data_IF_422984489766
#
_entry.id   IF_422984489766
#
_cell.length_a   1.000
_cell.length_b   1.000
_cell.length_c   1.000
_cell.angle_alpha   90.00
_cell.angle_beta   90.00
_cell.angle_gamma   90.00
#
_symmetry.space_group_name_H-M   'P 1'
#
loop_
_entity.id
_entity.type
_entity.pdbx_description
1 polymer ?
#
# COMPACT_ATOMS: atom_id res chain seq x y z
N UNK A 1 5.69 -18.82 10.63
CA UNK A 1 4.89 -18.61 11.64
C UNK A 1 4.55 -16.90 11.94
N UNK A 2 5.78 -15.96 11.96
CA UNK A 2 5.75 -14.83 11.70
C UNK A 2 4.84 -14.29 11.04
N UNK A 3 4.69 -14.85 9.45
CA UNK A 3 3.68 -13.81 8.40
C UNK A 3 1.57 -13.74 9.43
N UNK A 4 1.77 -14.65 10.05
CA UNK A 4 0.30 -15.30 10.32
C UNK A 4 0.07 -13.92 11.71
N UNK A 5 1.64 -13.93 12.76
CA UNK A 5 1.13 -12.74 13.49
C UNK A 5 1.26 -11.65 13.50
N UNK A 6 2.03 -11.50 12.27
CA UNK A 6 2.23 -9.97 11.58
C UNK A 6 1.35 -9.54 10.70
N UNK A 7 0.09 -10.56 10.50
CA UNK A 7 -1.02 -10.00 9.55
C UNK A 7 -0.58 -9.85 8.28
N UNK A 8 0.29 -10.42 7.45
CA UNK A 8 1.07 -10.61 6.52
C UNK A 8 0.55 -10.75 5.21
N UNK A 9 -0.17 -12.04 5.46
CA UNK A 9 -0.99 -12.58 4.77
C UNK A 9 -2.29 -11.77 4.28
N UNK A 10 -2.69 -10.04 4.62
CA UNK A 10 -3.42 -9.63 4.28
C UNK A 10 -2.85 -8.74 3.37
N UNK A 11 -0.95 -8.24 2.80
CA UNK A 11 -0.73 -7.77 2.30
C UNK A 11 -0.61 -8.64 0.72
N UNK A 12 -0.76 -10.03 0.83
CA UNK A 12 -0.94 -10.63 -0.25
C UNK A 12 -2.36 -10.51 -1.05
N UNK A 13 -3.18 -10.08 -0.37
CA UNK A 13 -5.02 -9.91 -0.78
C UNK A 13 -5.04 -8.23 -1.12
N UNK A 14 -4.20 -7.40 -0.55
CA UNK A 14 -4.62 -5.86 -0.29
C UNK A 14 -3.29 -5.44 -0.94
N UNK A 15 -3.04 -4.16 -1.60
CA UNK A 15 -1.85 -3.54 -1.72
C UNK A 15 -1.85 -2.53 0.17
N UNK A 16 -0.09 -2.43 0.31
CA UNK A 16 -0.19 -1.78 1.78
C UNK A 16 -0.47 -0.62 1.33
N UNK A 17 -1.52 -0.28 2.46
CA UNK A 17 -2.37 1.54 2.94
C UNK A 17 -3.17 1.22 3.81
N UNK A 18 -3.79 2.37 3.61
CA UNK A 18 -4.61 2.59 4.58
C UNK A 18 -5.82 1.11 5.34
N UNK A 19 -6.48 0.70 4.37
CA UNK A 19 -6.81 -0.77 4.74
C UNK A 19 -6.51 -1.60 5.30
N UNK A 20 -5.20 -1.93 4.50
CA UNK A 20 -4.57 -3.00 4.84
C UNK A 20 -4.07 -2.16 6.29
N UNK A 21 -3.39 -1.65 6.63
CA UNK A 21 -2.95 -0.98 8.18
C UNK A 21 -4.25 -1.38 8.94
N UNK A 22 -5.44 -1.08 8.51
CA UNK A 22 -6.73 -0.97 9.65
C UNK A 22 -6.85 -2.40 9.57
N UNK A 23 -7.01 -3.82 8.69
CA UNK A 23 -7.09 -4.70 8.94
C UNK A 23 -6.25 -5.47 9.83
N UNK A 24 -4.90 -5.18 9.35
CA UNK A 24 -3.45 -6.13 9.97
C UNK A 24 -3.87 -5.40 11.80
N UNK A 25 -3.86 -4.28 12.07
CA UNK A 25 -4.13 -3.67 13.43
C UNK A 25 -5.71 -4.49 14.10
N UNK A 26 -6.80 -4.31 13.50
CA UNK A 26 -7.83 -5.10 13.70
C UNK A 26 -6.99 -6.64 14.23
N UNK A 27 -6.77 -7.32 13.18
CA UNK A 27 -5.81 -9.18 13.51
C UNK A 27 -5.20 -8.89 14.71
N UNK A 28 -3.96 -7.88 14.88
CA UNK A 28 -2.95 -8.06 16.06
C UNK A 28 -3.82 -7.92 17.08
N UNK A 29 -4.53 -6.71 17.27
CA UNK A 29 -5.27 -5.99 18.30
C UNK A 29 -5.80 -7.60 18.68
N UNK A 30 -6.80 -8.11 17.92
CA UNK A 30 -7.76 -9.39 18.37
C UNK A 30 -7.01 -10.27 19.34
N UNK A 31 -5.77 -10.56 18.84
CA UNK A 31 -4.31 -11.65 19.22
C UNK A 31 -3.83 -10.95 20.08
N UNK A 32 -3.57 -10.08 20.19
CA UNK A 32 -2.94 -9.57 21.73
C UNK A 32 -4.43 -9.20 23.06
N UNK A 33 -5.52 -8.74 22.63
CA UNK A 33 -6.60 -8.75 23.78
C UNK A 33 -6.95 -10.24 23.62
N UNK A 34 -6.80 -11.42 23.50
CA UNK A 34 -6.85 -12.57 23.80
C UNK A 34 -6.06 -13.15 24.72
N UNK A 35 -4.83 -12.90 24.41
CA UNK A 35 -3.65 -13.33 25.27
C UNK A 35 -3.60 -12.15 26.38
N UNK A 36 -4.02 -11.17 26.66
CA UNK A 36 -4.27 -10.18 27.88
C UNK A 36 -5.05 -10.69 28.73
N UNK A 37 -6.63 -11.47 27.92
CA UNK A 37 -7.44 -11.95 28.45
C UNK A 37 -6.97 -12.95 29.16
N UNK A 38 -6.33 -14.20 28.70
CA UNK A 38 -5.72 -15.18 28.91
C UNK A 38 -4.98 -15.28 30.23
N UNK A 39 -4.12 -14.22 30.17
CA UNK A 39 -3.15 -13.91 31.24
C UNK A 39 -3.81 -13.48 32.37
N UNK A 40 -4.41 -12.32 32.31
CA UNK A 40 -5.64 -11.93 33.61
C UNK A 40 -6.25 -13.31 34.31
N UNK A 41 -6.73 -14.05 33.71
CA UNK A 41 -7.64 -15.06 33.83
C UNK A 41 -6.78 -16.08 34.57
N UNK A 42 -5.29 -16.05 34.54
CA UNK A 42 -4.74 -17.45 35.11
C UNK A 42 -4.16 -16.69 36.08
N UNK A 43 -3.82 -15.16 36.35
CA UNK A 43 -3.44 -14.61 37.43
C UNK A 43 -4.31 -13.92 38.52
N UNK A 44 -5.57 -13.73 38.25
CA UNK A 44 -6.54 -13.65 39.25
C UNK A 44 -6.29 -14.31 40.51
N UNK A 45 -6.48 -14.02 41.94
CA UNK A 45 -6.17 -14.36 43.08
C UNK A 45 -7.24 -15.20 43.21
N UNK A 46 -8.21 -15.34 42.65
CA UNK A 46 -9.66 -16.73 42.47
C UNK A 46 -10.19 -16.98 41.03
N UNK A 47 -8.63 -17.89 40.35
CA UNK A 47 -8.89 -18.38 39.22
C UNK A 47 -9.37 -19.79 39.41
N UNK A 48 -10.41 -20.24 38.89
CA UNK A 48 -10.98 -21.36 38.80
C UNK A 48 -10.91 -21.76 37.42
N UNK A 49 -9.77 -22.73 37.22
CA UNK A 49 -9.84 -23.42 35.94
C UNK A 49 -10.98 -23.92 34.91
N UNK A 50 -12.10 -23.39 35.62
CA UNK A 50 -13.65 -23.66 35.17
C UNK A 50 -14.22 -23.12 34.13
N UNK A 51 -14.52 -23.18 33.23
CA UNK A 51 -15.07 -22.38 32.02
C UNK A 51 -16.23 -21.77 32.09
N UNK A 52 -16.50 -20.58 32.44
CA UNK A 52 -17.87 -20.12 33.11
C UNK A 52 -18.17 -18.81 31.99
N UNK A 53 -19.17 -18.98 31.08
CA UNK A 53 -19.79 -17.91 29.89
C UNK A 53 -19.84 -16.39 31.01
N UNK A 54 -20.65 -16.90 32.09
CA UNK A 54 -20.66 -15.34 33.09
C UNK A 54 -19.49 -14.62 33.35
N UNK A 55 -18.18 -15.22 33.88
CA UNK A 55 -16.71 -14.82 33.67
C UNK A 55 -16.30 -14.27 33.26
N UNK A 56 -16.33 -14.83 31.55
CA UNK A 56 -15.78 -14.20 30.61
C UNK A 56 -17.19 -13.12 30.03
N UNK A 57 -17.89 -12.64 30.14
CA UNK A 57 -18.81 -11.93 30.14
C UNK A 57 -17.97 -10.69 30.82
N UNK A 58 -18.01 -10.86 32.31
CA UNK A 58 -17.67 -10.21 32.85
C UNK A 58 -16.06 -9.23 33.11
N UNK A 59 -15.21 -10.09 32.77
CA UNK A 59 -13.74 -9.77 32.07
C UNK A 59 -14.05 -9.25 30.82
N UNK A 60 -14.53 -9.79 29.57
CA UNK A 60 -14.75 -8.79 28.55
C UNK A 60 -15.19 -7.69 29.11
N UNK A 61 -15.96 -7.13 29.70
CA UNK A 61 -17.03 -6.14 29.84
C UNK A 61 -15.79 -5.09 31.09
N UNK A 62 -15.30 -5.75 31.80
CA UNK A 62 -13.94 -5.20 32.14
C UNK A 62 -12.78 -4.38 32.04
N UNK A 63 -12.55 -5.27 30.94
CA UNK A 63 -11.25 -5.39 29.42
C UNK A 63 -11.64 -4.46 28.65
N UNK A 64 -12.89 -4.31 28.00
CA UNK A 64 -13.15 -3.29 26.61
C UNK A 64 -12.41 -2.16 26.29
N UNK A 65 -12.13 -0.95 27.30
CA UNK A 65 -10.91 -0.03 27.18
C UNK A 65 -9.96 -0.59 27.12
N UNK A 66 -9.13 -1.59 27.53
CA UNK A 66 -7.59 -2.00 27.19
C UNK A 66 -7.67 -2.08 25.55
N UNK A 67 -8.75 -3.06 25.32
CA UNK A 67 -8.97 -3.10 23.50
C UNK A 67 -8.54 -1.97 22.64
N UNK A 68 -9.45 -0.38 22.87
CA UNK A 68 -9.01 0.92 22.22
C UNK A 68 -8.06 1.28 22.24
N UNK A 69 -7.17 1.30 23.90
CA UNK A 69 -5.74 1.24 23.90
C UNK A 69 -4.87 0.53 22.75
N UNK A 70 -5.08 -0.97 22.86
CA UNK A 70 -3.88 -1.88 22.40
C UNK A 70 -4.52 -1.04 20.68
N UNK A 71 -5.53 -1.53 20.38
CA UNK A 71 -5.85 -0.75 18.71
C UNK A 71 -4.73 0.54 18.84
N UNK A 72 -5.42 1.33 19.40
CA UNK A 72 -4.61 2.67 18.90
C UNK A 72 -3.11 2.52 19.05
N UNK A 73 -2.43 1.75 19.88
CA UNK A 73 -0.99 1.78 19.83
C UNK A 73 -0.81 1.00 18.16
N UNK A 74 -1.33 -0.17 17.99
CA UNK A 74 -1.18 -0.77 16.88
C UNK A 74 -1.21 -0.54 15.78
N UNK A 75 -2.38 0.58 15.73
CA UNK A 75 -2.91 1.59 14.58
C UNK A 75 -1.17 2.51 14.48
N UNK A 76 -1.20 3.16 15.13
CA UNK A 76 -0.57 4.05 15.07
C UNK A 76 1.37 3.84 14.84
N UNK A 77 1.92 2.59 15.49
CA UNK A 77 2.53 1.79 14.83
C UNK A 77 2.96 1.53 13.30
N UNK A 78 1.90 0.19 12.91
CA UNK A 78 1.70 0.09 11.69
C UNK A 78 1.25 1.27 10.81
N UNK A 79 1.23 2.33 11.13
CA UNK A 79 0.63 3.91 10.32
C UNK A 79 2.10 4.03 9.87
N UNK A 80 2.53 4.54 10.79
CA UNK A 80 3.99 5.20 10.92
C UNK A 80 4.83 4.18 9.83
N UNK A 81 5.07 2.85 10.04
CA UNK A 81 5.94 2.24 9.43
C UNK A 81 5.52 1.94 7.67
N UNK A 82 3.88 2.04 7.49
CA UNK A 82 3.33 2.39 6.16
C UNK A 82 3.93 4.20 5.42
N UNK A 83 3.73 5.21 6.19
CA UNK A 83 4.13 6.17 6.31
C UNK A 83 5.20 6.55 6.07
N UNK A 84 6.56 5.46 6.86
CA UNK A 84 7.74 5.95 6.06
C UNK A 84 8.30 4.92 4.79
N UNK A 85 7.38 3.73 4.71
CA UNK A 85 7.74 3.16 3.63
C UNK A 85 7.64 3.54 2.08
N UNK A 86 6.02 4.56 2.12
CA UNK A 86 5.31 5.29 1.09
C UNK A 86 6.84 6.56 1.27
N UNK A 87 7.30 7.50 2.09
CA UNK A 87 8.05 8.47 1.96
C UNK A 87 9.31 7.92 1.45
N UNK A 88 9.64 6.82 1.77
CA UNK A 88 10.91 6.43 1.22
C UNK A 88 11.11 6.29 -0.34
N UNK A 89 9.58 5.52 -1.03
CA UNK A 89 9.99 5.27 -1.89
C UNK A 89 9.00 6.15 -3.06
N UNK A 90 8.62 7.13 -2.50
CA UNK A 90 8.31 8.25 -3.32
C UNK A 90 9.67 9.28 -3.04
N UNK A 91 10.41 9.14 -2.55
CA UNK A 91 11.36 10.38 -2.38
C UNK A 91 12.77 9.72 -3.36
N UNK A 92 13.21 8.27 -3.32
CA UNK A 92 13.56 7.93 -3.98
C UNK A 92 13.46 7.80 -5.35
N UNK A 93 12.25 8.05 -5.99
CA UNK A 93 11.34 7.88 -7.51
C UNK A 93 11.59 9.76 -7.49
N UNK A 94 11.38 10.72 -6.96
CA UNK A 94 11.85 11.90 -6.99
C UNK A 94 13.91 12.08 -7.44
N UNK A 95 14.34 11.11 -6.27
CA UNK A 95 15.62 11.32 -7.04
C UNK A 95 16.12 10.80 -8.47
N UNK A 96 15.48 9.77 -8.14
CA UNK A 96 15.67 8.82 -9.79
C UNK A 96 15.26 10.12 -10.96
N UNK A 97 14.38 10.55 -11.10
CA UNK A 97 13.69 12.14 -11.43
C UNK A 97 14.71 13.12 -11.61
N UNK A 98 15.36 13.71 -10.68
CA UNK A 98 15.61 14.39 -10.48
C UNK A 98 17.71 14.22 -11.15
N UNK A 99 17.85 13.25 -10.87
CA UNK A 99 19.22 12.84 -11.78
C UNK A 99 19.02 12.56 -13.27
N UNK A 100 17.76 11.86 -13.51
CA UNK A 100 17.73 11.43 -15.41
C UNK A 100 17.79 13.01 -15.64
N UNK A 101 17.01 14.13 -15.32
CA UNK A 101 16.84 15.51 -16.22
C UNK A 101 18.21 15.82 -15.47
N UNK A 102 19.17 15.79 -15.16
CA UNK A 102 20.63 16.61 -14.71
C UNK A 102 21.21 15.82 -15.82
N UNK A 103 21.51 14.54 -15.82
CA UNK A 103 21.96 13.76 -16.53
C UNK A 103 22.17 13.88 -18.36
N UNK A 104 20.96 14.29 -18.62
CA UNK A 104 20.62 14.52 -19.94
C UNK A 104 21.41 16.20 -20.38
N UNK A 105 21.83 16.90 -19.29
CA UNK A 105 22.23 17.96 -19.55
C UNK A 105 24.30 17.88 -19.31
N UNK A 106 24.25 17.18 -18.60
CA UNK A 106 25.81 17.45 -18.06
C UNK A 106 26.53 16.08 -18.37
N UNK A 107 25.86 14.67 -18.87
CA UNK A 107 26.70 13.91 -19.50
C UNK A 107 26.96 12.97 -18.66
N UNK A 108 26.68 12.62 -17.07
CA UNK A 108 27.74 12.72 -16.40
C UNK A 108 27.44 10.96 -15.46
N UNK A 109 26.40 10.35 -16.25
CA UNK A 109 25.34 9.12 -15.46
C UNK A 109 25.29 8.50 -16.88
N UNK A 110 25.56 7.14 -16.31
CA UNK A 110 25.28 6.56 -18.07
C UNK A 110 24.14 5.71 -17.28
N UNK A 111 23.35 5.27 -19.09
CA UNK A 111 21.80 4.83 -18.78
C UNK A 111 21.81 3.27 -17.95
N UNK A 112 23.24 2.80 -18.03
CA UNK A 112 22.95 1.93 -17.24
C UNK A 112 22.74 2.16 -15.39
N UNK A 113 23.56 2.88 -15.32
CA UNK A 113 23.49 3.39 -13.56
C UNK A 113 21.43 3.23 -13.53
N UNK A 114 21.47 4.15 -14.48
CA UNK A 114 19.76 4.61 -14.62
C UNK A 114 19.35 3.71 -14.32
N UNK A 115 19.35 2.69 -15.26
CA UNK A 115 19.07 1.36 -15.38
C UNK A 115 18.96 0.39 -14.16
N UNK A 116 20.13 0.64 -12.77
CA UNK A 116 19.78 -0.24 -11.93
C UNK A 116 19.12 0.41 -10.98
N UNK A 117 18.90 2.07 -11.20
CA UNK A 117 18.45 2.71 -9.51
C UNK A 117 17.29 2.21 -9.96
N UNK A 118 16.40 2.58 -11.33
CA UNK A 118 15.23 2.20 -11.30
C UNK A 118 14.37 0.62 -11.72
N UNK A 119 15.46 -0.27 -11.17
CA UNK A 119 15.62 -1.87 -11.17
C UNK A 119 14.93 -1.84 -9.73
N UNK A 120 16.22 -1.24 -9.07
CA UNK A 120 16.37 -0.92 -7.70
C UNK A 120 14.87 -0.59 -6.66
N UNK A 121 14.10 0.66 -7.61
CA UNK A 121 13.23 0.77 -7.19
C UNK A 121 11.98 0.29 -7.21
N UNK A 122 12.01 -0.64 -8.47
CA UNK A 122 11.00 -1.80 -8.54
C UNK A 122 11.07 -3.30 -7.82
N UNK A 123 12.04 -3.49 -7.33
CA UNK A 123 11.85 -4.51 -6.24
C UNK A 123 12.33 -3.72 -4.92
N UNK A 124 11.76 -2.61 -4.45
CA UNK A 124 11.66 -2.34 -3.30
C UNK A 124 10.31 -1.98 -2.97
N UNK A 125 9.54 -1.50 -4.47
CA UNK A 125 8.35 -1.12 -4.30
C UNK A 125 7.44 -2.46 -3.92
N UNK A 126 7.92 -4.07 -4.58
CA UNK A 126 7.59 -5.05 -4.72
C UNK A 126 7.62 -5.84 -3.15
N UNK A 127 9.04 -5.64 -2.39
CA UNK A 127 9.68 -5.77 -1.17
C UNK A 127 8.51 -5.15 0.08
N UNK A 128 8.22 -4.02 0.03
CA UNK A 128 7.67 -3.16 0.59
C UNK A 128 5.91 -3.31 -0.01
N UNK A 129 5.70 -3.87 -0.56
CA UNK A 129 4.09 -4.64 -0.89
C UNK A 129 3.60 -3.27 -1.42
N UNK A 130 4.34 -2.15 -2.33
CA UNK A 130 3.79 -0.93 -2.19
C UNK A 130 3.38 -0.59 -4.45
N UNK A 131 3.87 -2.02 -5.01
CA UNK A 131 3.95 -2.25 -6.57
C UNK A 131 2.18 -2.16 -6.78
N UNK A 132 1.64 -2.99 -6.52
CA UNK A 132 0.15 -2.69 -6.66
C UNK A 132 -0.54 -1.58 -6.15
N UNK A 133 0.02 -0.62 -5.74
CA UNK A 133 -0.60 0.78 -5.58
C UNK A 133 -0.85 1.27 -7.02
N UNK A 134 -1.79 2.12 -7.76
CA UNK A 134 -2.29 2.40 -8.66
C UNK A 134 -1.02 3.51 -9.51
N UNK A 135 -0.64 4.58 -8.08
CA UNK A 135 0.42 5.51 -8.57
C UNK A 135 1.59 5.05 -8.81
N UNK A 136 2.43 3.59 -8.04
CA UNK A 136 3.53 2.81 -8.15
C UNK A 136 3.40 2.08 -9.45
N UNK A 137 2.29 1.52 -9.31
CA UNK A 137 1.93 0.36 -10.44
C UNK A 137 2.39 1.00 -12.23
N UNK A 138 1.57 2.09 -12.12
CA UNK A 138 1.92 2.79 -13.44
C UNK A 138 3.27 3.19 -13.41
N UNK A 139 4.25 3.69 -12.61
CA UNK A 139 5.48 4.10 -13.00
C UNK A 139 6.25 3.20 -12.84
N UNK A 140 6.05 1.33 -12.46
CA UNK A 140 6.86 0.36 -12.88
C UNK A 140 6.55 -0.03 -14.22
N UNK A 141 5.36 -0.01 -14.73
CA UNK A 141 5.12 0.00 -16.05
C UNK A 141 5.65 0.46 -17.37
N UNK A 142 5.76 1.69 -16.67
CA UNK A 142 6.91 2.51 -17.54
C UNK A 142 8.06 2.74 -17.69
N UNK A 143 8.48 2.28 -16.53
CA UNK A 143 9.96 1.79 -16.22
C UNK A 143 10.39 0.46 -16.81
N UNK A 144 9.80 -0.47 -16.80
CA UNK A 144 9.85 -1.77 -17.18
C UNK A 144 9.30 -2.32 -18.55
N UNK A 145 9.19 -0.70 -19.65
CA UNK A 145 9.17 -0.33 -20.62
C UNK A 145 10.38 -0.37 -21.41
N UNK A 146 11.42 -0.21 -20.54
CA UNK A 146 12.56 -0.02 -21.08
C UNK A 146 13.63 -1.21 -20.46
N UNK A 147 13.68 -1.85 -21.89
CA UNK A 147 14.68 -2.91 -21.85
C UNK A 147 15.86 -3.32 -20.99
N UNK A 148 16.64 -2.38 -20.95
CA UNK A 148 17.73 -1.78 -20.26
C UNK A 148 16.97 -2.19 -18.53
N UNK A 149 16.07 -1.26 -18.55
CA UNK A 149 15.71 -1.94 -16.93
C UNK A 149 15.07 -3.13 -16.83
N UNK A 150 14.00 -3.45 -17.34
CA UNK A 150 14.34 -5.45 -17.26
C UNK A 150 15.11 -5.99 -17.14
N UNK A 151 16.41 -5.50 -17.94
CA UNK A 151 17.90 -6.59 -17.92
C UNK A 151 18.28 -6.51 -16.34
N UNK A 152 18.47 -5.09 -16.39
CA UNK A 152 19.42 -5.19 -14.89
C UNK A 152 18.17 -5.66 -13.82
N UNK A 153 16.93 -5.30 -13.92
CA UNK A 153 15.64 -6.09 -12.76
C UNK A 153 16.27 -7.60 -12.59
N UNK A 154 16.33 -8.41 -13.95
CA UNK A 154 16.34 -9.99 -14.19
C UNK A 154 17.87 -10.32 -13.65
N UNK A 155 19.14 -9.05 -13.90
CA UNK A 155 20.07 -9.75 -13.50
C UNK A 155 20.59 -9.62 -12.18
N UNK A 156 20.26 -8.07 -11.36
CA UNK A 156 19.90 -8.36 -9.81
C UNK A 156 19.25 -8.24 -8.62
N UNK A 157 18.02 -8.99 -9.17
CA UNK A 157 16.92 -8.80 -8.07
C UNK A 157 16.87 -10.36 -8.19
N UNK A 158 16.91 -10.92 -6.89
CA UNK A 158 16.25 -12.81 -6.29
C UNK A 158 15.58 -13.08 -6.79
N UNK A 159 15.42 -14.31 -7.93
CA UNK A 159 14.20 -14.92 -8.21
C UNK A 159 13.86 -14.09 -10.19
N UNK A 160 14.68 -12.88 -10.30
CA UNK A 160 15.48 -13.23 -11.62
C UNK A 160 13.76 -12.79 -12.51
N UNK A 161 13.43 -12.92 -13.83
CA UNK A 161 12.63 -13.65 -14.43
C UNK A 161 11.28 -13.77 -14.07
N UNK A 162 11.33 -15.26 -13.15
CA UNK A 162 10.38 -15.85 -12.84
C UNK A 162 9.38 -14.69 -11.90
N UNK A 163 10.35 -13.76 -11.04
CA UNK A 163 9.99 -12.85 -9.94
C UNK A 163 9.47 -11.63 -11.21
N UNK A 164 9.90 -11.59 -12.21
CA UNK A 164 9.50 -10.01 -12.86
C UNK A 164 8.24 -10.86 -13.69
N UNK A 165 7.84 -11.81 -14.09
CA UNK A 165 7.03 -12.37 -14.84
C UNK A 165 5.29 -12.11 -14.00
N UNK A 166 5.77 -12.77 -13.07
CA UNK A 166 4.27 -12.25 -11.57
C UNK A 166 4.01 -10.76 -11.76
N UNK A 167 5.43 -10.00 -11.16
CA UNK A 167 5.32 -8.77 -10.90
C UNK A 167 4.37 -7.84 -12.41
N UNK A 168 5.23 -7.95 -13.42
CA UNK A 168 4.57 -7.23 -14.43
C UNK A 168 2.54 -7.50 -14.82
N UNK A 169 2.49 -9.10 -14.51
CA UNK A 169 1.07 -9.61 -14.53
C UNK A 169 0.28 -8.86 -13.54
N UNK A 170 0.98 -8.81 -12.57
CA UNK A 170 -0.12 -8.03 -11.12
C UNK A 170 -0.43 -6.48 -11.08
N UNK A 171 0.94 -5.98 -12.10
CA UNK A 171 0.87 -4.50 -12.03
C UNK A 171 0.46 -3.97 -13.40
N UNK A 172 -0.21 -5.14 -14.33
CA UNK A 172 -0.60 -4.70 -15.53
C UNK A 172 -2.12 -4.44 -15.06
N UNK A 173 -2.29 -5.52 -14.51
CA UNK A 173 -3.57 -6.00 -13.70
C UNK A 173 -4.63 -4.56 -13.25
N UNK A 174 -3.95 -4.12 -12.25
CA UNK A 174 -4.01 -2.90 -11.03
C UNK A 174 -3.94 -2.25 -12.31
N UNK A 175 -2.98 -1.41 -13.42
CA UNK A 175 -3.38 0.08 -14.35
C UNK A 175 -4.37 -0.35 -14.84
N UNK A 176 -4.84 -1.16 -15.66
CA UNK A 176 -5.73 -1.56 -16.30
C UNK A 176 -7.46 -1.68 -15.93
N UNK A 177 -7.51 -1.95 -14.31
CA UNK A 177 -8.70 -1.47 -13.67
C UNK A 177 -8.70 -0.64 -13.20
N UNK A 178 -7.60 0.52 -12.87
CA UNK A 178 -7.54 1.97 -12.42
C UNK A 178 -8.04 2.63 -13.63
N UNK A 179 -7.08 2.29 -15.06
CA UNK A 179 -8.21 3.17 -16.00
C UNK A 179 -9.47 2.98 -16.69
N UNK A 180 -9.89 1.41 -16.63
CA UNK A 180 -11.40 1.00 -16.42
C UNK A 180 -11.97 2.28 -15.62
N UNK A 181 -11.65 2.15 -14.33
CA UNK A 181 -12.99 2.91 -13.41
C UNK A 181 -12.45 4.94 -13.60
N UNK A 182 -11.78 5.12 -14.19
CA UNK A 182 -11.60 6.52 -14.66
C UNK A 182 -12.84 6.77 -16.05
N UNK A 183 -12.46 5.84 -16.76
CA UNK A 183 -13.53 5.72 -17.68
C UNK A 183 -15.22 5.82 -17.51
N UNK A 184 -15.01 4.95 -16.90
CA UNK A 184 -16.70 4.75 -15.95
C UNK A 184 -17.10 6.08 -15.23
N UNK A 185 -16.06 6.53 -14.93
CA UNK A 185 -16.73 7.76 -13.99
C UNK A 185 -16.90 8.91 -14.62
N UNK A 186 -15.89 8.64 -16.01
CA UNK A 186 -16.38 9.78 -16.75
C UNK A 186 -17.56 9.80 -17.69
N UNK A 187 -18.26 8.80 -17.70
CA UNK A 187 -19.48 8.21 -18.85
C UNK A 187 -20.56 8.14 -18.03
N UNK A 188 -20.39 8.61 -17.10
CA UNK A 188 -21.91 8.61 -15.88
C UNK A 188 -22.47 10.15 -15.95
N UNK A 189 -21.77 11.36 -16.47
CA UNK A 189 -21.78 12.57 -16.03
C UNK A 189 -21.64 13.78 -17.25
N UNK A 190 -21.52 13.74 -18.70
CA UNK A 190 -21.77 14.50 -19.17
C UNK A 190 -23.11 15.12 -18.89
N UNK A 191 -23.63 16.02 -18.39
CA UNK A 191 -24.62 17.15 -18.94
C UNK A 191 -24.82 17.56 -20.02
N UNK A 192 -25.57 17.06 -21.21
CA UNK A 192 -25.55 17.93 -22.22
C UNK A 192 -25.85 19.04 -22.28
N UNK A 193 -25.04 19.87 -21.79
CA UNK A 193 -25.03 21.52 -22.35
C UNK A 193 -25.16 21.63 -23.79
N UNK A 194 -26.23 21.45 -24.45
CA UNK A 194 -26.76 21.87 -25.35
C UNK A 194 -27.65 23.21 -25.07
N UNK A 195 -27.21 23.97 -23.98
CA UNK A 195 -27.80 25.20 -24.01
C UNK A 195 -27.44 25.98 -24.77
N UNK A 196 -28.59 26.60 -25.55
CA UNK A 196 -27.86 27.66 -26.51
C UNK A 196 -27.70 28.90 -26.10
N UNK A 197 -26.78 29.31 -25.73
CA UNK A 197 -26.29 30.45 -26.42
C UNK A 197 -26.93 31.82 -26.95
N UNK A 198 -28.08 32.12 -26.71
CA UNK A 198 -28.56 33.44 -27.22
C UNK A 198 -27.94 34.51 -26.61
N UNK A 199 -27.22 34.77 -28.06
CA UNK A 199 -26.02 36.05 -28.27
C UNK A 199 -26.98 37.35 -27.91
N UNK A 200 -27.54 38.19 -27.14
CA UNK A 200 -27.95 39.28 -27.03
C UNK A 200 -27.33 40.00 -27.52
N UNK A 201 -27.42 40.95 -28.76
CA UNK A 201 -26.45 42.27 -28.95
C UNK A 201 -26.84 43.17 -27.93
N UNK A 202 -26.10 44.24 -27.02
CA UNK A 202 -26.33 45.40 -26.56
C UNK A 202 -26.24 46.18 -27.59
N UNK A 203 -28.02 46.84 -27.79
CA UNK A 203 -28.13 48.39 -28.42
C UNK A 203 -27.69 49.08 -27.57
N UNK A 204 -26.72 50.05 -28.71
CA UNK A 204 -26.06 51.39 -28.11
C UNK A 204 -27.33 52.09 -28.19
N UNK A 205 -27.18 53.09 -27.44
CA UNK A 205 -27.55 54.71 -26.93
C UNK A 205 -26.36 55.66 -26.70
#
# INVERSE_FOLDING_TARGET
MTNYLSGEFILDRYPNGGLAVLLRTLWITFILYFIAIAIRSRVAPYATWEPSITVARQLISSTIPWFGAIFAGVYAALYARFASQWSYLANLYNQIMCAQVQCDASGTTSGEAMALWQAGFIEDAEALHLARKPMFASVIVSMLGKDAVRNAYKQYTPGGSARLDALEASVKAVVSKAAQQFVDASGDGAPNMSSKRTREKPRAA
#
